data_IF_013240504364
#
_entry.id   IF_013240504364
#
_cell.length_a   1.000
_cell.length_b   1.000
_cell.length_c   1.000
_cell.angle_alpha   90.00
_cell.angle_beta   90.00
_cell.angle_gamma   90.00
#
_symmetry.space_group_name_H-M   'P 1'
#
loop_
_entity.id
_entity.type
_entity.pdbx_description
1 polymer ?
#
# COMPACT_ATOMS: atom_id res chain seq x y z
N UNK A 1 17.08 8.58 12.30
CA UNK A 1 17.11 7.35 11.75
C UNK A 1 15.76 7.84 10.55
N UNK A 2 16.23 7.14 9.01
CA UNK A 2 15.34 7.38 8.08
C UNK A 2 14.15 6.58 8.19
N UNK A 3 12.51 7.65 7.90
CA UNK A 3 11.69 6.71 7.81
C UNK A 3 11.31 6.04 6.73
N UNK A 4 10.83 5.09 6.98
CA UNK A 4 10.54 3.93 5.28
C UNK A 4 8.66 3.83 5.54
N UNK A 5 8.53 3.72 4.26
CA UNK A 5 6.89 3.84 4.08
C UNK A 5 6.70 2.81 2.91
N UNK A 6 5.64 1.76 3.09
CA UNK A 6 5.43 0.94 2.89
C UNK A 6 3.51 0.79 2.23
N UNK A 7 3.24 1.05 0.91
CA UNK A 7 2.17 0.96 0.42
C UNK A 7 1.80 -0.53 0.24
N UNK A 8 0.35 -1.01 0.71
CA UNK A 8 -0.01 -2.30 0.38
C UNK A 8 -1.13 -1.99 0.00
N UNK A 9 -1.71 -2.08 -1.70
CA UNK A 9 -2.74 -2.57 -2.37
C UNK A 9 -3.51 -3.88 -2.03
N UNK A 10 -4.68 -4.40 -2.15
CA UNK A 10 -5.58 -5.19 -1.73
C UNK A 10 -4.96 -6.04 -0.63
N UNK A 11 -4.36 -5.39 0.95
CA UNK A 11 -3.56 -6.25 0.93
C UNK A 11 -4.16 -7.39 1.90
N UNK A 12 -5.11 -7.67 1.86
CA UNK A 12 -5.60 -9.02 2.21
C UNK A 12 -5.20 -9.83 1.58
N UNK A 13 -4.84 -10.21 0.35
CA UNK A 13 -3.96 -11.19 -0.35
C UNK A 13 -2.47 -11.40 -0.13
N UNK A 14 -1.98 -10.86 0.97
CA UNK A 14 -0.87 -10.86 1.33
C UNK A 14 -0.75 -10.99 2.88
N UNK A 15 -1.99 -10.87 3.72
CA UNK A 15 -1.67 -11.63 5.04
C UNK A 15 -1.63 -12.45 5.38
N UNK A 16 -1.42 -13.33 4.58
CA UNK A 16 -0.91 -15.34 4.99
C UNK A 16 -0.09 -15.13 5.40
N UNK A 17 0.67 -14.28 6.49
CA UNK A 17 1.71 -14.44 7.72
C UNK A 17 1.33 -15.17 8.36
N UNK A 18 2.75 -15.86 8.93
CA UNK A 18 3.14 -16.88 9.92
C UNK A 18 2.93 -16.03 11.00
N UNK A 19 2.81 -14.72 10.87
CA UNK A 19 2.55 -13.86 12.10
C UNK A 19 1.29 -13.01 11.60
N UNK A 20 0.13 -12.81 13.57
CA UNK A 20 -0.74 -11.95 13.38
C UNK A 20 -0.42 -10.45 12.76
N UNK A 21 -1.13 -10.06 12.37
CA UNK A 21 -1.26 -8.69 11.77
C UNK A 21 -1.25 -7.72 12.61
N UNK A 22 -2.13 -8.14 13.77
CA UNK A 22 -1.83 -6.85 14.75
C UNK A 22 -0.40 -6.92 15.21
N UNK A 23 0.66 -8.08 15.58
CA UNK A 23 1.82 -8.25 15.83
C UNK A 23 2.74 -7.38 14.72
N UNK A 24 2.44 -7.48 13.63
CA UNK A 24 3.28 -7.02 12.19
C UNK A 24 2.72 -5.09 12.47
N UNK A 25 1.67 -4.70 12.76
CA UNK A 25 1.65 -3.38 12.67
C UNK A 25 1.77 -3.04 13.87
N UNK A 26 2.16 -3.61 15.27
CA UNK A 26 2.72 -3.24 16.43
C UNK A 26 4.18 -2.97 16.12
N UNK A 27 4.97 -3.87 15.47
CA UNK A 27 6.21 -3.76 15.20
C UNK A 27 6.92 -2.53 14.09
N UNK A 28 5.91 -2.84 13.06
CA UNK A 28 5.90 -1.68 11.65
C UNK A 28 6.55 -0.37 12.72
N UNK A 29 5.51 0.34 13.65
CA UNK A 29 5.90 1.18 14.05
C UNK A 29 7.12 1.61 15.04
N UNK A 30 7.81 0.46 15.76
CA UNK A 30 9.24 0.31 16.18
C UNK A 30 10.20 0.16 15.43
N UNK A 31 9.84 -0.02 14.16
CA UNK A 31 11.10 0.18 13.38
C UNK A 31 10.87 1.13 12.09
N UNK A 32 10.25 2.65 12.92
CA UNK A 32 9.91 3.36 12.01
C UNK A 32 9.32 3.42 10.88
N UNK A 33 9.03 2.11 10.75
CA UNK A 33 7.76 2.04 9.06
C UNK A 33 6.30 2.49 9.10
N UNK A 34 6.16 3.32 8.01
CA UNK A 34 4.74 3.75 8.07
C UNK A 34 4.14 2.80 6.81
N UNK A 35 2.98 2.34 7.49
CA UNK A 35 2.15 1.40 6.40
C UNK A 35 0.80 2.18 6.11
N UNK A 36 0.88 1.84 4.86
CA UNK A 36 -0.27 2.40 4.25
C UNK A 36 -1.30 1.03 3.52
N UNK A 37 -2.27 0.72 4.19
CA UNK A 37 -3.14 -0.48 3.41
C UNK A 37 -4.08 -0.07 2.47
N UNK A 38 -4.85 -0.75 1.77
CA UNK A 38 -6.02 -0.36 1.12
C UNK A 38 -6.55 -2.19 1.18
N UNK A 39 -7.93 -2.08 0.86
CA UNK A 39 -8.71 -3.05 0.51
C UNK A 39 -10.27 -2.75 -0.05
N UNK A 40 -10.87 -3.34 -0.47
CA UNK A 40 -12.46 -3.32 -1.39
C UNK A 40 -13.16 -3.51 -0.21
N UNK A 41 -13.03 -4.78 0.51
CA UNK A 41 -14.15 -5.07 1.22
C UNK A 41 -13.94 -5.61 2.84
N UNK A 42 -14.50 -5.17 3.81
CA UNK A 42 -14.12 -5.90 4.79
C UNK A 42 -14.15 -6.88 5.18
N UNK A 43 -15.19 -7.73 4.65
CA UNK A 43 -15.49 -9.00 5.11
C UNK A 43 -14.79 -10.11 3.83
N UNK A 44 -13.07 -9.66 3.19
CA UNK A 44 -12.39 -10.31 2.68
C UNK A 44 -11.55 -10.67 3.70
N UNK A 45 -11.13 -9.58 4.34
CA UNK A 45 -10.53 -9.88 5.90
C UNK A 45 -10.78 -10.74 7.00
N UNK A 46 -10.50 -11.71 7.50
CA UNK A 46 -10.43 -12.37 8.97
C UNK A 46 -10.81 -11.20 10.05
N UNK A 47 -11.49 -12.24 10.71
CA UNK A 47 -12.07 -11.19 12.26
C UNK A 47 -10.85 -10.97 12.94
N UNK A 48 -9.54 -11.31 13.14
CA UNK A 48 -8.51 -11.00 13.60
C UNK A 48 -7.74 -10.11 12.88
N UNK A 49 -7.53 -10.29 11.73
CA UNK A 49 -6.68 -9.17 11.29
C UNK A 49 -7.75 -7.69 10.78
N UNK A 50 -8.82 -7.62 10.47
CA UNK A 50 -9.85 -6.96 10.72
C UNK A 50 -9.79 -5.79 12.22
N UNK A 51 -9.67 -6.62 13.24
CA UNK A 51 -9.38 -6.27 14.62
C UNK A 51 -8.08 -5.49 14.96
N UNK A 52 -7.16 -6.41 14.40
CA UNK A 52 -5.62 -5.84 14.68
C UNK A 52 -5.38 -4.69 13.50
N UNK A 53 -5.93 -4.41 12.49
CA UNK A 53 -6.02 -3.33 11.22
C UNK A 53 -7.22 -2.09 12.38
N UNK A 54 -7.98 -2.14 12.53
CA UNK A 54 -9.04 -1.33 13.03
C UNK A 54 -7.75 -0.64 14.37
N UNK A 55 -7.74 -1.62 14.94
CA UNK A 55 -7.05 -0.53 16.37
C UNK A 55 -5.94 -0.44 16.24
N UNK A 56 -4.99 -0.55 15.35
CA UNK A 56 -3.65 0.15 14.77
C UNK A 56 -3.57 1.17 13.99
N UNK A 57 -4.19 1.06 13.09
CA UNK A 57 -4.42 1.93 11.77
C UNK A 57 -5.13 3.30 12.61
N UNK A 58 -3.91 4.51 12.98
CA UNK A 58 -4.42 5.83 13.65
C UNK A 58 -5.50 6.52 12.14
N UNK A 59 -4.79 6.53 11.79
CA UNK A 59 -5.94 7.63 10.57
C UNK A 59 -6.27 5.77 9.58
N UNK A 60 -7.54 6.52 9.16
CA UNK A 60 -8.73 5.56 8.47
C UNK A 60 -9.82 6.72 7.19
N UNK A 61 -9.51 6.60 5.98
CA UNK A 61 -9.98 6.82 5.09
C UNK A 61 -11.22 6.23 4.13
N UNK A 62 -12.22 6.06 4.24
CA UNK A 62 -13.49 5.66 3.82
C UNK A 62 -14.07 6.23 2.35
N UNK A 63 -13.75 5.43 0.84
CA UNK A 63 -14.60 5.80 -0.28
C UNK A 63 -15.83 5.59 0.03
N UNK A 64 -16.68 5.21 -1.27
CA UNK A 64 -18.14 4.60 -0.65
C UNK A 64 -17.83 2.98 -0.39
N UNK A 65 -18.54 3.19 0.12
CA UNK A 65 -18.72 1.40 0.67
C UNK A 65 -20.82 0.68 0.70
N UNK A 66 -20.06 -0.68 0.85
CA UNK A 66 -21.63 -1.13 0.71
C UNK A 66 -22.19 -1.02 1.47
N UNK A 67 -23.38 -1.76 1.81
CA UNK A 67 -24.72 -2.08 2.86
C UNK A 67 -24.18 -2.46 4.17
N UNK A 68 -23.23 -3.36 3.52
CA UNK A 68 -22.66 -4.44 4.59
C UNK A 68 -21.46 -4.09 5.65
N UNK A 69 -20.87 -3.15 4.98
CA UNK A 69 -19.50 -2.77 5.06
C UNK A 69 -20.16 -1.41 6.11
N UNK A 70 -21.17 -0.49 5.68
CA UNK A 70 -21.24 0.88 5.88
C UNK A 70 -21.38 1.10 7.63
N UNK A 71 -22.40 -0.09 8.05
CA UNK A 71 -22.31 -0.19 9.60
C UNK A 71 -21.49 -0.21 10.15
N UNK A 72 -20.06 -0.90 9.97
CA UNK A 72 -18.76 -1.48 10.92
C UNK A 72 -17.66 0.09 10.60
N UNK A 73 -17.72 0.78 8.75
CA UNK A 73 -17.04 2.19 8.90
C UNK A 73 -17.42 3.35 9.66
N UNK A 74 -19.25 3.31 10.24
CA UNK A 74 -19.39 4.42 10.99
C UNK A 74 -19.02 3.90 12.37
N UNK A 75 -19.05 2.62 12.98
CA UNK A 75 -18.17 2.20 14.33
C UNK A 75 -16.64 2.81 14.01
N UNK A 76 -16.12 2.88 13.54
CA UNK A 76 -14.76 3.24 13.13
C UNK A 76 -14.40 4.50 13.04
N UNK A 77 -15.28 5.21 12.32
CA UNK A 77 -15.72 6.48 12.52
C UNK A 77 -15.70 7.22 13.75
N UNK A 78 -16.35 6.54 14.17
CA UNK A 78 -16.67 7.21 15.86
C UNK A 78 -17.68 8.67 16.17
N UNK A 79 -18.65 8.50 14.88
CA UNK A 79 -19.33 9.25 15.09
C UNK A 79 -21.29 8.98 15.29
N UNK A 80 -21.63 10.11 15.49
CA UNK A 80 -22.93 9.70 15.11
C UNK A 80 -23.72 10.69 14.30
N UNK A 81 -22.99 11.79 13.62
CA UNK A 81 -23.17 13.09 12.70
C UNK A 81 -23.73 11.94 11.19
N UNK A 82 -23.20 10.70 10.88
CA UNK A 82 -23.28 10.01 9.56
C UNK A 82 -23.65 9.27 9.94
N UNK A 83 -24.42 8.85 8.65
CA UNK A 83 -25.69 7.71 8.27
C UNK A 83 -24.34 7.00 7.68
N UNK A 84 -25.53 5.47 7.54
CA UNK A 84 -25.27 4.60 6.70
C UNK A 84 -25.31 5.29 5.01
N UNK A 85 -26.22 5.82 4.41
CA UNK A 85 -26.47 6.31 3.46
C UNK A 85 -25.63 7.52 3.13
N UNK A 86 -25.26 7.78 3.84
CA UNK A 86 -23.65 8.86 3.53
C UNK A 86 -22.76 8.18 3.32
N UNK A 87 -22.32 7.46 3.54
CA UNK A 87 -21.28 6.44 3.13
C UNK A 87 -21.42 5.87 1.62
N UNK A 88 -22.82 5.13 1.83
CA UNK A 88 -23.24 4.50 0.25
C UNK A 88 -23.33 5.64 -0.86
N UNK A 89 -23.60 6.78 -0.83
CA UNK A 89 -23.91 7.59 -1.45
C UNK A 89 -22.92 8.72 -2.33
N UNK A 90 -21.25 8.20 -1.62
CA UNK A 90 -20.45 9.15 -1.66
C UNK A 90 -20.13 8.87 -3.64
N UNK A 91 -19.91 9.79 -4.15
CA UNK A 91 -19.25 9.77 -5.54
C UNK A 91 -18.25 9.62 -5.50
N UNK A 92 -17.23 9.59 -7.19
CA UNK A 92 -15.88 9.12 -7.28
C UNK A 92 -14.75 10.39 -6.44
N UNK A 93 -14.11 10.04 -6.25
CA UNK A 93 -12.77 10.71 -5.51
C UNK A 93 -13.93 11.52 -4.04
N UNK A 94 -14.75 11.29 -3.73
CA UNK A 94 -15.03 11.79 -1.98
C UNK A 94 -14.98 10.73 -1.43
N UNK A 95 -14.89 10.72 -0.19
CA UNK A 95 -14.57 10.35 0.92
C UNK A 95 -14.74 10.94 2.76
N UNK A 96 -14.96 9.96 3.31
CA UNK A 96 -14.40 10.71 4.79
C UNK A 96 -13.46 9.68 5.16
N UNK A 97 -12.51 10.65 6.16
CA UNK A 97 -11.90 10.42 6.75
C UNK A 97 -11.31 10.67 7.95
N UNK A 98 -11.10 9.99 9.10
CA UNK A 98 -10.51 10.46 10.51
C UNK A 98 -9.09 10.18 10.61
N UNK A 99 -8.14 11.26 11.32
CA UNK A 99 -7.12 11.59 10.85
C UNK A 99 -6.30 11.14 12.57
N UNK A 100 -5.26 10.64 12.26
CA UNK A 100 -4.38 11.09 13.44
C UNK A 100 -3.73 12.02 13.91
N UNK A 101 -3.98 12.80 15.09
CA UNK A 101 -3.78 14.24 15.05
C UNK A 101 -2.84 14.07 16.62
N UNK A 102 -1.93 14.37 16.48
CA UNK A 102 -0.95 14.65 18.11
C UNK A 102 -1.04 12.73 18.53
N UNK A 103 -1.44 13.13 19.95
CA UNK A 103 -1.81 11.46 19.98
C UNK A 103 -3.24 11.04 20.29
N UNK A 104 -4.00 12.03 19.36
CA UNK A 104 -5.65 11.42 19.55
C UNK A 104 -5.63 11.57 18.24
N UNK A 105 -7.21 11.69 17.59
CA UNK A 105 -7.50 11.16 16.11
C UNK A 105 -8.46 12.23 15.77
N UNK A 106 -9.05 13.09 14.86
CA UNK A 106 -9.58 13.91 14.57
C UNK A 106 -11.27 13.38 14.88
N UNK A 107 -12.26 14.62 14.43
CA UNK A 107 -13.39 14.17 14.33
C UNK A 107 -13.39 13.55 12.60
N UNK A 108 -14.64 13.22 12.56
CA UNK A 108 -14.27 12.82 10.86
C UNK A 108 -14.78 13.80 9.92
N UNK A 109 -13.83 13.96 8.67
CA UNK A 109 -14.05 15.02 8.30
C UNK A 109 -14.19 14.46 6.70
N UNK A 110 -15.06 15.17 5.74
CA UNK A 110 -15.05 15.42 4.50
C UNK A 110 -14.01 15.25 3.67
N UNK A 111 -13.41 14.20 2.87
CA UNK A 111 -12.48 15.32 1.65
C UNK A 111 -13.07 14.73 0.62
N UNK A 112 -11.97 15.43 -0.48
CA UNK A 112 -11.94 15.11 -1.95
C UNK A 112 -10.67 14.70 -2.75
N UNK A 113 -10.53 13.62 -3.36
CA UNK A 113 -9.48 13.18 -3.80
C UNK A 113 -9.17 14.23 -5.41
N UNK A 114 -8.35 14.38 -6.02
CA UNK A 114 -7.90 14.67 -7.08
C UNK A 114 -8.10 13.43 -8.28
N UNK A 115 -8.29 13.89 -9.48
CA UNK A 115 -8.68 12.94 -10.65
C UNK A 115 -6.95 12.11 -10.73
N UNK A 116 -6.32 11.13 -11.39
CA UNK A 116 -5.49 11.14 -11.59
C UNK A 116 -4.94 12.09 -12.79
N UNK A 117 -3.47 12.38 -13.05
CA UNK A 117 -3.06 13.24 -13.59
C UNK A 117 -2.91 12.68 -14.81
N UNK A 118 -3.02 13.81 -16.06
CA UNK A 118 -3.43 13.30 -17.40
C UNK A 118 -1.93 12.96 -17.98
N UNK A 119 -2.23 11.48 -18.82
CA UNK A 119 -0.98 11.01 -19.11
C UNK A 119 0.27 11.56 -19.74
N UNK A 120 1.04 11.88 -19.64
CA UNK A 120 2.28 12.71 -19.96
C UNK A 120 2.71 12.04 -21.42
N UNK A 121 2.66 10.86 -21.52
CA UNK A 121 2.50 10.08 -22.84
C UNK A 121 4.38 9.46 -23.01
N UNK A 122 4.99 9.47 -21.58
CA UNK A 122 6.70 8.68 -21.11
C UNK A 122 6.55 7.47 -20.99
N UNK A 123 5.50 6.35 -21.30
CA UNK A 123 5.42 5.04 -21.11
C UNK A 123 6.54 4.75 -22.16
N UNK A 124 7.13 5.13 -23.63
CA UNK A 124 7.58 4.54 -24.43
C UNK A 124 9.53 4.70 -23.69
N UNK A 125 9.73 6.21 -23.36
CA UNK A 125 10.94 6.45 -22.53
C UNK A 125 11.19 6.11 -21.19
N UNK A 126 9.96 5.48 -20.24
CA UNK A 126 10.08 4.96 -19.00
C UNK A 126 10.61 3.57 -19.45
N UNK A 127 10.06 2.79 -20.51
CA UNK A 127 9.92 1.53 -21.22
C UNK A 127 11.42 1.44 -21.42
N UNK A 128 12.15 2.35 -22.00
CA UNK A 128 13.62 2.05 -22.86
C UNK A 128 14.33 2.37 -21.40
N UNK A 129 14.48 3.42 -21.10
CA UNK A 129 15.39 4.17 -19.82
C UNK A 129 15.30 2.75 -19.07
N UNK A 130 13.95 2.42 -18.86
CA UNK A 130 14.63 1.08 -17.56
C UNK A 130 15.04 -0.28 -18.32
N UNK A 131 15.22 -0.45 -19.47
CA UNK A 131 15.91 -1.49 -19.90
C UNK A 131 17.09 -1.36 -20.26
N UNK A 132 17.88 0.00 -20.50
CA UNK A 132 18.83 0.31 -20.45
C UNK A 132 19.64 0.85 -19.24
N UNK A 133 18.76 0.89 -18.04
CA UNK A 133 19.60 0.71 -17.01
C UNK A 133 19.62 -0.48 -16.07
N UNK A 134 18.33 -1.00 -16.26
CA UNK A 134 17.85 -2.43 -14.91
C UNK A 134 18.21 -3.56 -15.95
N UNK A 135 17.33 -3.62 -17.56
CA UNK A 135 17.91 -4.90 -18.32
C UNK A 135 18.94 -5.28 -18.54
N UNK A 136 18.96 -6.63 -18.84
CA UNK A 136 19.85 -7.76 -19.42
C UNK A 136 19.29 -7.79 -20.81
N UNK A 137 20.65 -8.46 -21.64
CA UNK A 137 20.18 -9.06 -23.36
C UNK A 137 19.16 -10.48 -21.87
N UNK A 138 18.53 -10.66 -23.03
CA UNK A 138 17.15 -12.37 -23.13
C UNK A 138 19.04 -13.55 -23.63
N UNK A 139 19.16 -13.12 -24.14
CA UNK A 139 20.46 -14.45 -24.56
C UNK A 139 21.37 -14.59 -23.94
N UNK A 140 21.47 -13.38 -22.85
CA UNK A 140 22.50 -13.54 -21.83
C UNK A 140 22.20 -14.23 -20.34
N UNK A 141 20.62 -13.82 -19.91
CA UNK A 141 19.72 -14.53 -18.89
C UNK A 141 19.90 -15.68 -19.24
N UNK A 142 19.36 -16.16 -20.31
CA UNK A 142 19.28 -17.33 -20.30
C UNK A 142 20.21 -18.56 -20.57
N UNK A 143 21.73 -18.01 -21.56
CA UNK A 143 22.56 -18.44 -20.88
C UNK A 143 23.04 -18.73 -19.59
N UNK A 144 22.74 -17.85 -18.86
CA UNK A 144 23.52 -17.60 -17.64
C UNK A 144 22.01 -18.79 -16.37
N UNK A 145 20.78 -19.16 -17.21
CA UNK A 145 20.13 -19.77 -16.20
C UNK A 145 20.50 -21.29 -16.65
N UNK A 146 21.03 -21.64 -18.23
CA UNK A 146 21.22 -22.59 -18.22
C UNK A 146 22.36 -23.36 -17.30
N UNK A 147 23.37 -22.85 -17.43
CA UNK A 147 24.41 -22.91 -16.65
C UNK A 147 24.42 -22.89 -14.85
N UNK A 148 23.45 -22.33 -14.24
CA UNK A 148 23.28 -22.62 -12.78
C UNK A 148 22.52 -24.13 -13.03
N UNK A 149 21.22 -24.13 -14.11
CA UNK A 149 21.07 -25.78 -14.16
C UNK A 149 22.17 -26.84 -13.89
N UNK A 150 22.49 -26.16 -14.90
CA UNK A 150 24.33 -27.45 -15.03
C UNK A 150 25.27 -27.56 -13.98
N UNK A 151 24.72 -27.01 -12.89
CA UNK A 151 25.59 -26.98 -11.47
C UNK A 151 27.08 -26.04 -11.55
N UNK A 152 27.11 -25.24 -12.74
CA UNK A 152 28.46 -24.43 -12.57
C UNK A 152 28.10 -23.16 -11.91
N UNK A 153 29.09 -23.04 -10.60
CA UNK A 153 29.00 -22.11 -10.10
C UNK A 153 29.14 -20.49 -10.80
N UNK A 154 28.36 -19.59 -10.75
CA UNK A 154 28.60 -18.45 -11.63
C UNK A 154 29.63 -17.43 -11.08
N UNK A 155 30.53 -16.96 -11.43
CA UNK A 155 31.81 -16.11 -10.93
C UNK A 155 31.16 -14.87 -11.54
N UNK A 156 31.33 -14.20 -10.60
CA UNK A 156 31.04 -13.13 -11.24
C UNK A 156 29.64 -12.03 -11.36
N UNK A 157 29.05 -11.53 -10.14
CA UNK A 157 27.88 -10.42 -10.53
C UNK A 157 28.69 -9.35 -10.31
N UNK A 158 28.96 -8.95 -11.63
CA UNK A 158 28.79 -7.04 -11.52
C UNK A 158 27.89 -6.49 -10.72
N UNK A 159 28.15 -5.97 -9.24
CA UNK A 159 27.11 -5.59 -8.55
C UNK A 159 26.37 -5.01 -9.69
N UNK A 160 24.66 -4.73 -9.15
CA UNK A 160 23.86 -3.84 -9.62
C UNK A 160 24.36 -2.31 -9.47
N UNK A 161 25.06 -1.37 -10.15
CA UNK A 161 25.20 0.31 -10.25
C UNK A 161 23.71 0.50 -10.20
N UNK A 162 23.12 0.07 -8.68
CA UNK A 162 22.30 1.56 -8.42
C UNK A 162 22.42 2.92 -7.89
N UNK A 163 22.59 3.30 -9.40
CA UNK A 163 23.17 4.85 -9.48
C UNK A 163 21.85 5.66 -8.77
N UNK A 164 21.31 5.66 -7.51
CA UNK A 164 20.57 6.48 -6.70
C UNK A 164 21.33 7.79 -7.08
N UNK A 165 21.11 8.37 -8.52
CA UNK A 165 21.03 10.30 -8.72
C UNK A 165 20.22 11.03 -7.74
N UNK A 166 20.46 11.03 -6.56
CA UNK A 166 20.02 11.63 -5.58
C UNK A 166 18.81 12.96 -6.68
N UNK A 167 17.48 12.98 -6.29
CA UNK A 167 16.73 13.83 -6.88
C UNK A 167 16.78 14.98 -5.82
N UNK A 168 17.68 16.00 -6.13
CA UNK A 168 17.60 17.38 -5.87
C UNK A 168 16.55 18.10 -6.35
N UNK A 169 16.05 18.75 -5.09
CA UNK A 169 14.73 19.68 -5.26
C UNK A 169 13.70 19.29 -6.26
#
# INVERSE_FOLDING_TARGET
EKSNYLYVDEFQDFMRLPIGAEEMLAKARAFNLGMTLAHQHLRQLTDDVLAGVLSNARSKIYFQTSTEDSRAVLRALATNDLTESDLQRLENYEAFARVAVGTGSSSPVSMKTMPPAPSIGATRMAIQTSAEFYGRDVADVQTEIKERRKGKPTTDRKPLNIGIKEWDQ
#
